data_IF_576132858853
#
_entry.id   IF_576132858853
#
_cell.length_a   1.000
_cell.length_b   1.000
_cell.length_c   1.000
_cell.angle_alpha   90.00
_cell.angle_beta   90.00
_cell.angle_gamma   90.00
#
_symmetry.space_group_name_H-M   'P 1'
#
loop_
_entity.id
_entity.type
_entity.pdbx_description
1 polymer ?
#
# COMPACT_ATOMS: atom_id res chain seq x y z
N UNK A 1 35.78 9.49 18.84
CA UNK A 1 34.78 9.96 18.25
C UNK A 1 33.39 9.26 18.36
N UNK A 2 32.37 9.77 19.08
CA UNK A 2 31.15 8.75 19.03
C UNK A 2 31.08 7.93 18.04
N UNK A 3 30.47 6.81 18.62
CA UNK A 3 29.87 6.06 17.35
C UNK A 3 28.95 6.28 16.56
N UNK A 4 29.09 6.05 15.14
CA UNK A 4 27.99 6.56 14.37
C UNK A 4 26.22 5.92 14.52
N UNK A 5 25.27 5.90 15.03
CA UNK A 5 24.18 5.75 14.70
C UNK A 5 23.50 6.17 13.79
N UNK A 6 23.05 5.37 13.01
CA UNK A 6 21.99 5.85 11.47
C UNK A 6 20.75 5.30 12.07
N UNK A 7 19.90 6.43 11.57
CA UNK A 7 18.38 6.87 11.98
C UNK A 7 17.52 7.30 10.76
N UNK A 8 16.42 6.86 10.47
CA UNK A 8 15.70 7.18 9.15
C UNK A 8 15.29 8.49 9.67
N UNK A 9 15.34 9.38 8.59
CA UNK A 9 14.42 10.86 8.24
C UNK A 9 13.06 10.35 8.91
N UNK A 10 12.63 9.48 8.12
CA UNK A 10 10.86 9.72 8.89
C UNK A 10 10.62 7.52 8.60
N UNK A 11 10.81 7.06 10.02
CA UNK A 11 10.62 6.47 10.53
C UNK A 11 9.22 6.01 10.09
N UNK A 12 8.91 4.49 9.02
CA UNK A 12 7.84 3.94 9.13
C UNK A 12 6.95 3.63 10.28
N UNK A 13 5.34 3.85 10.46
CA UNK A 13 4.64 3.42 11.86
C UNK A 13 4.30 2.08 11.16
N UNK A 14 3.17 1.37 11.98
CA UNK A 14 2.71 0.37 11.70
C UNK A 14 1.56 0.62 10.88
N UNK A 15 1.37 -0.07 10.21
CA UNK A 15 0.54 -0.76 8.91
C UNK A 15 -1.11 -0.94 9.27
N UNK A 16 -1.81 -0.24 9.18
CA UNK A 16 -3.11 -0.80 9.67
C UNK A 16 -4.01 -0.54 8.45
N UNK A 17 -3.54 -0.60 7.19
CA UNK A 17 -4.47 -1.02 6.20
C UNK A 17 -5.00 -1.85 5.64
N UNK A 18 -6.32 -1.94 5.49
CA UNK A 18 -7.29 -2.90 5.11
C UNK A 18 -6.74 -3.17 3.56
N UNK A 19 -6.19 -4.27 3.01
CA UNK A 19 -6.02 -4.53 1.70
C UNK A 19 -6.92 -6.21 1.29
N UNK A 20 -7.35 -5.67 -0.01
CA UNK A 20 -8.18 -6.80 -0.55
C UNK A 20 -6.99 -7.29 -1.76
N UNK A 21 -7.18 -8.31 -2.13
CA UNK A 21 -6.08 -9.71 -3.32
C UNK A 21 -6.85 -8.92 -4.79
N UNK A 22 -5.91 -8.09 -5.54
CA UNK A 22 -6.62 -7.83 -6.92
C UNK A 22 -6.64 -9.33 -7.88
N UNK A 23 -5.38 -9.50 -7.59
CA UNK A 23 -4.52 -11.00 -8.53
C UNK A 23 -3.52 -11.32 -8.32
N UNK A 24 -3.27 -12.72 -8.57
CA UNK A 24 -1.72 -13.29 -8.11
C UNK A 24 -0.96 -13.63 -9.85
N UNK A 25 -1.52 -12.96 -10.82
CA UNK A 25 -1.32 -12.87 -12.52
C UNK A 25 -0.23 -11.67 -12.66
N UNK A 26 0.49 -11.90 -13.06
CA UNK A 26 1.13 -10.87 -13.15
C UNK A 26 2.68 -10.84 -12.89
N UNK A 27 2.96 -11.44 -11.40
CA UNK A 27 3.68 -11.31 -10.25
C UNK A 27 4.57 -12.85 -10.67
N UNK A 28 5.74 -12.84 -10.48
CA UNK A 28 7.01 -14.07 -10.11
C UNK A 28 7.88 -13.53 -9.57
N UNK A 29 8.56 -14.56 -8.75
CA UNK A 29 10.07 -14.64 -8.43
C UNK A 29 10.53 -15.13 -9.39
N UNK A 30 12.11 -14.43 -9.21
CA UNK A 30 12.91 -15.10 -10.38
C UNK A 30 14.51 -15.07 -9.95
N UNK A 31 14.88 -15.68 -9.99
CA UNK A 31 16.57 -15.41 -9.14
C UNK A 31 17.73 -14.31 -9.91
N UNK A 32 18.52 -13.70 -9.04
CA UNK A 32 18.97 -12.72 -9.19
C UNK A 32 20.63 -13.16 -8.91
N UNK A 33 21.60 -12.17 -8.94
CA UNK A 33 23.02 -12.01 -8.77
C UNK A 33 23.31 -12.59 -7.57
N UNK A 34 24.35 -13.38 -7.32
CA UNK A 34 24.26 -13.33 -5.69
C UNK A 34 23.38 -14.03 -4.78
N UNK A 35 22.53 -15.18 -5.49
CA UNK A 35 22.13 -16.01 -4.74
C UNK A 35 20.58 -15.01 -4.04
N UNK A 36 20.14 -13.73 -4.99
CA UNK A 36 18.98 -12.80 -4.31
C UNK A 36 18.30 -12.62 -5.14
N UNK A 37 16.71 -13.16 -4.58
CA UNK A 37 15.62 -13.17 -4.88
C UNK A 37 15.01 -12.04 -5.68
N UNK A 38 14.10 -11.82 -6.78
CA UNK A 38 13.80 -10.58 -7.44
C UNK A 38 12.35 -10.81 -7.71
N UNK A 39 11.54 -9.92 -7.17
CA UNK A 39 10.11 -9.70 -8.04
C UNK A 39 10.35 -9.24 -9.66
N UNK A 40 9.64 -10.12 -10.57
CA UNK A 40 9.25 -9.64 -11.74
C UNK A 40 7.63 -9.15 -11.36
N UNK A 41 7.66 -8.05 -11.84
CA UNK A 41 6.10 -7.78 -11.97
C UNK A 41 5.89 -7.18 -13.56
N UNK A 42 4.62 -7.67 -14.48
CA UNK A 42 4.24 -7.53 -15.44
C UNK A 42 3.65 -6.34 -15.80
N UNK A 43 3.17 -5.46 -16.58
CA UNK A 43 3.14 -4.64 -16.84
C UNK A 43 1.15 -4.03 -16.64
N UNK A 44 1.00 -5.48 -16.96
CA UNK A 44 -0.59 -5.33 -16.77
C UNK A 44 -1.18 -5.47 -15.49
N UNK A 45 0.04 -5.91 -14.24
CA UNK A 45 -0.50 -6.11 -12.88
C UNK A 45 -0.39 -4.31 -12.45
N UNK A 46 0.36 -3.75 -13.09
CA UNK A 46 0.42 -2.41 -12.67
C UNK A 46 -0.67 -1.82 -13.39
N UNK A 47 -1.40 -2.14 -14.62
CA UNK A 47 -2.42 -1.36 -15.05
C UNK A 47 -3.88 -1.71 -14.41
N UNK A 48 -3.99 -2.88 -13.83
CA UNK A 48 -5.00 -3.73 -13.68
C UNK A 48 -5.38 -3.06 -11.77
N UNK A 49 -4.07 -2.54 -10.98
CA UNK A 49 -3.74 -2.03 -9.82
C UNK A 49 -4.17 -0.77 -10.07
N UNK A 50 -3.64 0.27 -10.76
CA UNK A 50 -4.43 2.00 -11.29
C UNK A 50 -5.44 1.84 -11.66
N UNK A 51 -6.00 1.03 -12.79
CA UNK A 51 -7.17 1.17 -13.36
C UNK A 51 -8.61 0.73 -11.88
N UNK A 52 -8.19 -0.09 -11.14
CA UNK A 52 -8.64 -0.56 -10.15
C UNK A 52 -8.99 0.71 -8.95
N UNK A 53 -7.79 1.30 -8.45
CA UNK A 53 -7.54 2.24 -7.21
C UNK A 53 -8.10 3.19 -8.07
N UNK A 54 -8.38 4.08 -9.49
CA UNK A 54 -8.79 5.12 -10.08
C UNK A 54 -10.32 5.14 -9.59
N UNK A 55 -10.77 3.66 -10.17
CA UNK A 55 -11.95 3.46 -10.00
C UNK A 55 -12.97 3.93 -8.40
N UNK A 56 -12.45 2.58 -7.66
CA UNK A 56 -12.51 2.64 -6.02
C UNK A 56 -12.03 3.86 -5.37
N UNK A 57 -11.33 5.28 -5.95
CA UNK A 57 -10.96 6.03 -4.94
C UNK A 57 -12.61 7.11 -5.62
N UNK A 58 -12.64 7.23 -6.73
CA UNK A 58 -13.69 7.84 -7.15
C UNK A 58 -15.13 7.64 -6.61
N UNK A 59 -15.84 6.29 -6.44
CA UNK A 59 -16.60 5.99 -5.67
C UNK A 59 -16.89 5.82 -3.85
N UNK A 60 -15.66 5.36 -3.10
CA UNK A 60 -16.32 5.25 -2.29
C UNK A 60 -14.52 6.29 -1.37
N UNK A 61 -15.24 6.16 -0.13
CA UNK A 61 -14.26 6.77 1.03
C UNK A 61 -13.46 5.76 2.11
N UNK A 62 -12.72 6.08 2.53
CA UNK A 62 -11.72 5.20 3.83
C UNK A 62 -13.43 5.60 4.95
N UNK A 63 -13.31 4.47 5.80
CA UNK A 63 -14.14 4.24 7.08
C UNK A 63 -14.14 5.30 8.16
N UNK A 64 -12.88 5.31 8.22
CA UNK A 64 -12.20 6.77 9.13
C UNK A 64 -12.65 8.27 8.86
N UNK A 65 -12.86 8.28 7.77
CA UNK A 65 -13.77 9.70 7.27
C UNK A 65 -15.13 9.28 7.36
N UNK A 66 -15.65 8.75 6.97
CA UNK A 66 -17.04 8.53 6.71
C UNK A 66 -17.67 8.34 8.41
N UNK A 67 -16.82 7.78 9.15
CA UNK A 67 -16.96 8.04 10.85
C UNK A 67 -16.79 9.41 11.33
N UNK A 68 -15.96 10.27 10.66
CA UNK A 68 -15.63 11.67 11.55
C UNK A 68 -17.36 12.48 10.54
N UNK A 69 -17.77 11.94 9.42
CA UNK A 69 -18.90 13.16 9.00
C UNK A 69 -20.03 12.27 9.77
N UNK A 70 -20.38 11.25 10.55
CA UNK A 70 -21.67 10.74 10.98
C UNK A 70 -21.11 11.34 12.37
N UNK A 71 -19.87 11.59 13.15
CA UNK A 71 -20.39 11.90 14.47
C UNK A 71 -20.45 13.73 14.60
N UNK A 72 -20.22 14.25 13.33
CA UNK A 72 -21.15 15.79 13.77
C UNK A 72 -22.33 15.45 13.16
N UNK A 73 -23.36 14.73 12.89
CA UNK A 73 -24.42 14.35 13.28
C UNK A 73 -25.29 13.69 14.25
N UNK A 74 -24.07 13.53 14.77
CA UNK A 74 -24.55 12.98 16.64
C UNK A 74 -24.24 13.76 17.33
N UNK A 75 -23.30 14.56 17.11
CA UNK A 75 -23.66 15.80 18.47
C UNK A 75 -24.08 16.70 18.83
N UNK A 76 -24.51 16.54 19.85
CA UNK A 76 -26.01 17.63 20.28
C UNK A 76 -26.07 18.61 20.90
#
# INVERSE_FOLDING_TARGET
MPEFEYEDLLPLGADNTAYRLLTTEGVRTVEGPDGRSFLEVAPEALRLLTETAMHDIAHFLRPAHLTQLRSIIDDP
#
